data_IF_203681434129
#
_entry.id   IF_203681434129
#
_cell.length_a   1.000
_cell.length_b   1.000
_cell.length_c   1.000
_cell.angle_alpha   90.00
_cell.angle_beta   90.00
_cell.angle_gamma   90.00
#
_symmetry.space_group_name_H-M   'P 1'
#
loop_
_entity.id
_entity.type
_entity.pdbx_description
1 polymer ?
#
# COMPACT_ATOMS: atom_id res chain seq x y z
N UNK A 1 27.81 1.47 -14.21
CA UNK A 1 27.43 0.78 -12.79
C UNK A 1 27.87 -0.34 -12.54
N UNK A 2 28.32 -0.65 -11.25
CA UNK A 2 28.97 -1.80 -11.49
C UNK A 2 28.09 -2.32 -10.12
N UNK A 3 27.44 -3.38 -10.70
CA UNK A 3 26.32 -4.05 -9.79
C UNK A 3 26.62 -5.47 -8.91
N UNK A 4 26.34 -6.16 -7.90
CA UNK A 4 26.45 -7.26 -7.17
C UNK A 4 25.66 -7.88 -7.11
N UNK A 5 25.43 -9.37 -7.40
CA UNK A 5 24.71 -10.54 -7.09
C UNK A 5 24.58 -10.97 -5.62
N UNK A 6 23.21 -10.77 -4.94
CA UNK A 6 23.33 -10.86 -3.73
C UNK A 6 22.07 -12.08 -3.44
N UNK A 7 21.55 -12.76 -2.79
CA UNK A 7 19.78 -13.18 -2.02
C UNK A 7 19.62 -12.34 -1.26
N UNK A 8 18.27 -11.85 -1.28
CA UNK A 8 17.88 -10.40 -0.69
C UNK A 8 18.29 -10.74 0.79
N UNK A 9 18.46 -12.38 1.51
CA UNK A 9 18.33 -12.36 2.96
C UNK A 9 20.45 -12.09 3.31
N UNK A 10 21.14 -11.83 2.24
CA UNK A 10 22.35 -11.61 2.41
C UNK A 10 22.71 -10.14 2.82
N UNK A 11 21.34 -9.54 2.59
CA UNK A 11 21.47 -7.76 2.37
C UNK A 11 20.29 -6.94 3.59
N UNK A 12 19.60 -7.55 3.62
CA UNK A 12 18.47 -7.40 4.42
C UNK A 12 17.67 -8.83 6.19
N UNK A 13 16.89 -8.32 6.74
CA UNK A 13 16.05 -9.26 7.67
C UNK A 13 14.97 -9.74 7.14
N UNK A 14 14.27 -10.28 7.34
CA UNK A 14 12.36 -10.79 6.95
C UNK A 14 11.56 -11.19 8.61
N UNK A 15 11.04 -10.30 8.55
CA UNK A 15 10.49 -11.09 9.93
C UNK A 15 8.47 -11.24 10.10
N UNK A 16 8.34 -12.23 10.16
CA UNK A 16 7.08 -12.21 10.47
C UNK A 16 6.02 -11.89 11.77
N UNK A 17 5.42 -11.36 11.51
CA UNK A 17 4.34 -10.95 12.73
C UNK A 17 3.42 -12.02 13.68
N UNK A 18 3.15 -11.33 14.76
CA UNK A 18 1.91 -12.17 15.51
C UNK A 18 0.89 -12.84 14.69
N UNK A 19 0.59 -14.38 15.13
CA UNK A 19 -0.96 -14.94 14.99
C UNK A 19 -1.69 -14.26 16.07
N UNK A 20 -2.35 -13.55 16.04
CA UNK A 20 -3.15 -12.80 16.49
C UNK A 20 -4.78 -13.36 16.48
N UNK A 21 -5.44 -13.25 18.20
CA UNK A 21 -6.81 -14.37 17.78
C UNK A 21 -7.70 -13.55 17.58
N UNK A 22 -8.49 -14.41 16.91
CA UNK A 22 -9.47 -13.31 16.10
C UNK A 22 -10.95 -13.07 17.38
N UNK A 23 -10.82 -13.62 18.52
CA UNK A 23 -11.74 -13.46 18.96
C UNK A 23 -11.77 -11.93 19.88
N UNK A 24 -10.44 -11.24 19.95
CA UNK A 24 -10.19 -9.73 20.58
C UNK A 24 -10.19 -9.09 19.15
N UNK A 25 -10.59 -9.66 17.71
CA UNK A 25 -10.71 -8.43 17.03
C UNK A 25 -12.07 -7.26 17.69
N UNK A 26 -12.13 -6.28 17.45
CA UNK A 26 -13.36 -5.18 17.59
C UNK A 26 -13.25 -4.03 16.53
N UNK A 27 -14.43 -3.12 16.39
CA UNK A 27 -14.43 -2.09 15.53
C UNK A 27 -13.79 -0.81 16.16
N UNK A 28 -13.82 -1.08 17.55
CA UNK A 28 -12.74 0.03 18.04
C UNK A 28 -11.81 -0.14 19.01
N UNK A 29 -10.79 0.39 19.32
CA UNK A 29 -9.24 0.21 20.03
C UNK A 29 -8.21 1.03 19.81
N UNK A 30 -7.09 0.83 20.89
CA UNK A 30 -5.69 1.52 20.45
C UNK A 30 -5.07 1.48 19.63
N UNK A 31 -4.73 -0.10 19.45
CA UNK A 31 -4.01 -0.85 18.10
C UNK A 31 -5.10 -1.68 16.82
N UNK A 32 -4.38 -1.25 15.75
CA UNK A 32 -4.73 -1.71 14.37
C UNK A 32 -4.15 -2.79 14.23
N UNK A 33 -4.38 -3.69 13.64
CA UNK A 33 -3.86 -4.99 13.28
C UNK A 33 -3.35 -5.23 11.62
N UNK A 34 -2.41 -4.94 11.58
CA UNK A 34 -2.27 -4.70 9.72
C UNK A 34 -2.54 -6.17 9.24
N UNK A 35 -2.93 -5.71 7.62
CA UNK A 35 -3.40 -6.82 7.28
C UNK A 35 -3.01 -6.40 5.30
N UNK A 36 -3.35 -7.47 4.36
CA UNK A 36 -3.20 -7.56 2.91
C UNK A 36 -4.59 -5.94 2.48
N UNK A 37 -4.91 -5.72 3.31
CA UNK A 37 -5.92 -4.28 2.57
C UNK A 37 -5.19 -3.09 3.29
N UNK A 38 -3.87 -3.20 4.06
CA UNK A 38 -2.96 -1.82 4.27
C UNK A 38 -2.03 -1.63 2.88
N UNK A 39 -2.34 -2.40 1.98
CA UNK A 39 -1.72 -2.29 1.05
C UNK A 39 -2.00 -1.83 -0.25
N UNK A 40 -2.27 -0.65 -0.90
CA UNK A 40 -2.05 -0.10 -2.50
C UNK A 40 -1.29 -0.69 -3.27
N UNK A 41 -1.63 -1.64 -3.95
CA UNK A 41 -0.31 -2.17 -4.33
C UNK A 41 -0.50 -1.92 -5.86
N UNK A 42 -1.15 -1.12 -6.07
CA UNK A 42 -1.15 -0.62 -7.75
C UNK A 42 -0.24 0.92 -7.91
N UNK A 43 -0.44 1.51 -6.19
CA UNK A 43 0.48 2.73 -6.13
C UNK A 43 1.70 2.52 -5.23
N UNK A 44 1.88 1.09 -4.83
CA UNK A 44 3.06 0.60 -4.16
C UNK A 44 3.42 1.49 -2.66
N UNK A 45 2.27 1.73 -1.89
CA UNK A 45 1.83 2.89 -0.73
C UNK A 45 1.18 2.19 0.12
N UNK A 46 1.31 2.51 1.12
CA UNK A 46 0.15 2.45 2.56
C UNK A 46 -1.44 3.06 2.61
N UNK A 47 -1.94 2.31 2.79
CA UNK A 47 -3.44 2.80 2.67
C UNK A 47 -4.48 2.07 4.05
N UNK A 48 -5.05 3.22 4.78
CA UNK A 48 -6.02 2.53 5.55
C UNK A 48 -6.85 1.44 5.41
N UNK A 49 -7.32 0.39 5.75
CA UNK A 49 -8.21 -0.84 5.46
C UNK A 49 -9.45 -0.85 5.91
N UNK A 50 -10.16 0.21 4.90
CA UNK A 50 -11.59 0.36 5.19
C UNK A 50 -12.48 -0.87 4.91
N UNK A 51 -12.10 -2.06 4.32
CA UNK A 51 -12.58 -3.11 3.60
C UNK A 51 -13.60 -3.89 5.06
N UNK A 52 -13.12 -3.52 6.10
CA UNK A 52 -13.52 -4.03 7.87
C UNK A 52 -13.84 -3.39 8.28
N UNK A 53 -14.78 -4.16 8.99
CA UNK A 53 -14.83 -3.02 10.43
C UNK A 53 -14.47 -2.87 11.69
N UNK A 54 -13.98 -4.44 11.88
CA UNK A 54 -13.23 -5.47 13.02
C UNK A 54 -11.68 -5.04 12.90
N UNK A 55 -10.95 -4.01 12.62
CA UNK A 55 -9.90 -3.95 11.73
C UNK A 55 -8.50 -3.46 13.70
N UNK A 56 -9.36 -3.19 14.59
CA UNK A 56 -8.68 -3.19 16.10
C UNK A 56 -8.56 -4.43 16.82
N UNK A 57 -7.37 -4.70 17.45
CA UNK A 57 -7.22 -5.91 18.49
C UNK A 57 -6.68 -5.45 19.85
N UNK A 58 -7.51 -5.57 20.69
CA UNK A 58 -7.44 -5.70 22.24
C UNK A 58 -6.91 -6.55 23.22
N UNK A 59 -6.27 -7.98 22.47
CA UNK A 59 -5.62 -8.81 22.88
C UNK A 59 -4.25 -8.47 23.48
N UNK A 60 -3.37 -9.11 24.15
CA UNK A 60 -2.13 -9.27 24.61
C UNK A 60 -0.90 -9.90 23.62
N UNK A 61 0.27 -8.84 22.71
CA UNK A 61 0.36 -9.04 22.03
C UNK A 61 2.03 -8.38 22.70
N UNK A 62 3.33 -9.02 22.22
CA UNK A 62 4.41 -8.95 22.67
C UNK A 62 4.97 -7.57 22.01
N UNK A 63 5.83 -6.64 22.37
CA UNK A 63 6.25 -5.03 22.12
C UNK A 63 6.86 -5.16 21.01
N UNK A 64 7.23 -6.09 20.50
CA UNK A 64 8.14 -6.57 18.96
C UNK A 64 7.55 -6.39 17.82
N UNK A 65 5.98 -6.27 18.16
CA UNK A 65 5.03 -7.00 17.11
C UNK A 65 4.41 -5.28 16.52
N UNK A 66 4.95 -4.28 18.02
CA UNK A 66 4.15 -3.01 17.32
C UNK A 66 5.19 -2.41 16.39
N UNK A 67 4.61 -1.52 15.67
CA UNK A 67 5.41 -1.00 14.59
C UNK A 67 5.86 0.43 14.62
N UNK A 68 6.67 0.64 13.79
CA UNK A 68 7.17 2.40 14.44
C UNK A 68 6.93 3.03 12.62
N UNK A 69 7.10 4.26 12.89
CA UNK A 69 7.12 5.42 11.56
C UNK A 69 8.58 5.07 10.64
N UNK A 70 7.79 4.61 9.70
CA UNK A 70 8.95 4.31 8.82
C UNK A 70 9.50 2.72 8.58
N UNK A 71 8.85 2.19 9.68
CA UNK A 71 9.24 0.46 8.98
C UNK A 71 8.69 -0.08 7.62
N UNK A 72 9.62 -0.82 7.07
CA UNK A 72 9.42 -1.20 5.68
C UNK A 72 8.54 -2.46 6.14
N UNK A 73 7.31 -2.77 5.11
CA UNK A 73 6.90 -4.07 5.23
C UNK A 73 6.04 -4.29 4.13
N UNK A 74 6.30 -5.86 3.64
CA UNK A 74 5.48 -6.32 2.46
C UNK A 74 4.67 -7.42 3.07
N UNK A 75 2.91 -8.08 2.37
CA UNK A 75 2.27 -8.72 2.56
C UNK A 75 3.02 -10.43 2.17
N UNK A 76 2.53 -11.10 3.17
CA UNK A 76 2.95 -12.51 2.96
C UNK A 76 1.96 -13.55 2.34
N UNK A 77 0.77 -12.79 2.03
CA UNK A 77 -0.40 -13.54 1.53
C UNK A 77 -0.99 -12.78 0.20
N UNK A 78 -1.50 -13.49 -0.92
CA UNK A 78 -2.14 -12.68 -2.07
C UNK A 78 -3.64 -12.98 -2.16
N UNK A 79 -4.09 -12.27 -2.26
CA UNK A 79 -5.44 -12.03 -1.71
C UNK A 79 -5.89 -11.35 -2.99
N UNK A 80 -4.78 -10.53 -3.75
CA UNK A 80 -5.43 -10.14 -5.37
C UNK A 80 -3.89 -10.26 -6.03
N UNK A 81 -4.30 -10.69 -7.51
CA UNK A 81 -2.62 -10.48 -8.03
C UNK A 81 -2.00 -9.70 -8.00
N UNK A 82 -0.68 -9.87 -8.32
CA UNK A 82 0.22 -8.43 -7.76
C UNK A 82 0.65 -7.74 -6.85
N UNK A 83 0.29 -8.48 -5.49
CA UNK A 83 -0.21 -8.25 -4.31
C UNK A 83 1.50 -8.73 -3.62
N UNK A 84 1.89 -9.83 -3.66
CA UNK A 84 3.09 -10.33 -3.64
C UNK A 84 4.34 -9.18 -3.84
N UNK A 85 5.08 -9.04 -3.06
CA UNK A 85 6.27 -8.06 -3.39
C UNK A 85 6.18 -6.72 -3.48
N UNK A 86 4.80 -6.21 -3.32
CA UNK A 86 4.47 -5.06 -2.78
C UNK A 86 4.81 -4.51 -1.07
N UNK A 87 5.24 -2.98 -1.25
CA UNK A 87 5.96 -2.59 -0.15
C UNK A 87 5.06 -1.62 0.23
N UNK A 88 5.07 -1.03 1.96
CA UNK A 88 4.73 0.08 2.12
C UNK A 88 4.97 0.59 3.30
N UNK A 89 5.42 2.24 3.82
CA UNK A 89 5.73 1.56 5.03
C UNK A 89 5.16 2.27 5.95
N UNK A 90 4.93 2.28 7.26
CA UNK A 90 4.52 2.34 8.49
C UNK A 90 4.38 4.51 8.30
N UNK A 91 3.00 4.63 8.41
CA UNK A 91 2.66 6.22 8.75
C UNK A 91 3.23 6.95 10.08
N UNK A 92 2.72 6.12 11.03
CA UNK A 92 3.01 6.38 12.81
C UNK A 92 3.55 5.45 13.58
N UNK A 93 4.00 5.52 14.64
CA UNK A 93 4.41 4.50 15.58
C UNK A 93 3.64 4.46 16.35
N UNK A 94 3.46 3.04 17.22
CA UNK A 94 2.70 2.79 18.33
C UNK A 94 1.36 2.35 17.97
N UNK A 95 0.67 2.76 16.90
CA UNK A 95 -0.64 2.10 16.40
C UNK A 95 -0.69 0.59 15.94
N UNK A 96 0.32 0.62 14.73
CA UNK A 96 0.07 -0.79 14.21
C UNK A 96 0.42 -2.11 14.61
N UNK A 97 -0.21 -3.36 14.39
CA UNK A 97 0.10 -4.53 14.98
C UNK A 97 0.51 -5.20 13.90
N UNK A 98 2.22 -5.76 13.80
CA UNK A 98 2.18 -6.72 12.93
C UNK A 98 1.62 -8.37 12.51
N UNK A 99 0.70 -8.65 12.18
CA UNK A 99 0.22 -9.64 12.00
C UNK A 99 0.81 -10.57 11.16
N UNK A 100 0.67 -11.79 11.05
CA UNK A 100 1.09 -12.96 10.83
C UNK A 100 1.07 -12.85 9.07
N UNK A 101 0.36 -12.70 8.63
CA UNK A 101 0.03 -12.18 7.23
C UNK A 101 1.08 -10.95 6.87
N UNK A 102 1.74 -10.21 7.28
CA UNK A 102 2.44 -9.53 7.20
C UNK A 102 3.52 -8.90 7.60
N UNK A 103 4.68 -9.05 6.59
CA UNK A 103 6.14 -9.18 7.03
C UNK A 103 7.08 -7.94 7.41
N UNK A 104 7.82 -7.95 8.03
CA UNK A 104 8.63 -6.78 8.28
C UNK A 104 10.06 -6.79 7.83
N UNK A 105 10.58 -5.74 7.54
CA UNK A 105 11.85 -5.74 6.18
C UNK A 105 12.34 -4.62 6.74
N UNK A 106 13.90 -5.41 7.65
CA UNK A 106 14.99 -4.64 7.86
C UNK A 106 16.89 -4.85 7.17
N UNK A 107 16.70 -3.23 6.68
CA UNK A 107 17.74 -3.43 5.98
C UNK A 107 19.41 -3.32 6.71
N UNK A 108 20.25 -3.81 5.84
CA UNK A 108 22.08 -4.36 6.78
C UNK A 108 22.09 -2.66 5.86
N UNK A 109 22.34 -1.91 6.58
CA UNK A 109 22.83 -0.55 6.05
C UNK A 109 23.90 -0.60 5.59
N UNK A 110 24.89 -0.88 5.66
CA UNK A 110 26.12 -1.25 5.08
C UNK A 110 25.83 -0.99 3.76
N UNK A 111 24.71 -2.47 3.47
CA UNK A 111 24.89 -3.32 2.18
C UNK A 111 23.90 -2.42 1.22
N UNK A 112 22.28 -2.00 1.74
CA UNK A 112 21.33 -1.90 1.29
C UNK A 112 20.71 -0.88 1.70
N UNK A 113 20.23 1.06 1.43
CA UNK A 113 19.65 1.41 1.69
C UNK A 113 18.24 1.28 1.75
N UNK A 114 17.48 1.61 2.44
CA UNK A 114 16.23 1.70 3.13
C UNK A 114 15.32 1.88 1.73
N UNK A 115 15.30 3.06 1.43
CA UNK A 115 15.13 3.79 0.23
C UNK A 115 14.87 3.08 -0.97
N UNK A 116 15.91 2.55 -1.27
CA UNK A 116 16.34 1.74 -2.54
C UNK A 116 15.45 0.98 -2.17
N UNK A 117 15.76 -0.10 -1.14
CA UNK A 117 14.85 -1.37 -0.78
C UNK A 117 13.41 -1.61 -1.53
N UNK A 118 12.54 -0.45 -0.84
CA UNK A 118 11.60 -0.43 -1.16
C UNK A 118 10.95 -0.11 -2.33
N UNK A 119 11.99 0.14 -3.60
CA UNK A 119 11.68 -0.06 -4.87
C UNK A 119 12.09 -1.59 -5.12
N UNK A 120 13.87 -1.73 -5.08
CA UNK A 120 13.80 -3.20 -5.07
C UNK A 120 13.01 -4.24 -4.73
N UNK A 121 12.41 -4.47 -3.34
CA UNK A 121 11.42 -5.42 -3.38
C UNK A 121 10.07 -5.62 -4.27
N UNK A 122 9.24 -4.03 -4.40
CA UNK A 122 8.29 -4.21 -5.01
C UNK A 122 8.73 -3.82 -7.02
N UNK A 123 10.16 -4.34 -7.60
CA UNK A 123 10.63 -4.41 -8.63
C UNK A 123 9.85 -5.82 -9.45
N UNK A 124 9.89 -5.74 -10.54
CA UNK A 124 9.38 -7.04 -11.71
C UNK A 124 10.19 -8.14 -11.29
N UNK A 125 11.80 -8.10 -10.75
CA UNK A 125 12.55 -9.11 -10.60
C UNK A 125 12.31 -9.74 -9.71
N UNK A 126 11.58 -8.68 -8.55
CA UNK A 126 11.24 -9.60 -7.06
C UNK A 126 9.90 -10.24 -7.16
N UNK A 127 8.78 -9.52 -7.87
CA UNK A 127 7.65 -9.90 -7.93
C UNK A 127 7.43 -11.57 -8.72
N UNK A 128 8.03 -11.42 -9.93
CA UNK A 128 8.05 -12.70 -10.63
C UNK A 128 8.82 -13.77 -10.11
N UNK A 129 10.18 -13.59 -9.41
CA UNK A 129 10.28 -14.83 -8.21
C UNK A 129 9.55 -15.28 -7.67
N UNK A 130 8.78 -13.89 -6.58
CA UNK A 130 8.12 -14.83 -5.46
C UNK A 130 6.72 -15.28 -6.16
N UNK A 131 6.81 -14.40 -7.39
CA UNK A 131 5.02 -15.48 -8.18
C UNK A 131 5.28 -17.13 -8.47
N UNK A 132 6.43 -17.28 -9.23
CA UNK A 132 6.75 -18.71 -9.50
C UNK A 132 7.12 -19.33 -8.07
N UNK A 133 7.26 -19.12 -6.94
CA UNK A 133 7.43 -19.88 -6.16
C UNK A 133 5.93 -20.11 -5.19
N UNK A 134 5.00 -19.50 -5.62
CA UNK A 134 3.91 -19.12 -5.05
C UNK A 134 2.73 -20.05 -5.83
N UNK A 135 3.25 -20.42 -7.21
CA UNK A 135 2.52 -21.43 -8.24
C UNK A 135 1.77 -22.28 -7.96
N UNK A 136 1.51 -23.37 -6.26
CA UNK A 136 1.04 -24.22 -6.31
C UNK A 136 -0.48 -24.27 -5.58
N UNK A 137 -0.78 -23.14 -5.22
CA UNK A 137 -1.66 -23.44 -4.03
C UNK A 137 -3.14 -22.05 -5.26
N UNK A 138 -4.21 -22.32 -4.12
CA UNK A 138 -5.67 -21.33 -4.79
C UNK A 138 -5.61 -19.94 -3.94
N UNK A 139 -4.88 -19.66 -2.97
CA UNK A 139 -4.45 -18.77 -2.49
C UNK A 139 -2.88 -18.73 -2.46
N UNK A 140 -2.26 -17.58 -2.60
CA UNK A 140 -0.93 -17.38 -3.07
C UNK A 140 -0.21 -17.19 -1.54
N UNK A 141 0.57 -17.77 -1.12
CA UNK A 141 1.39 -17.34 0.33
C UNK A 141 2.79 -17.35 -0.26
N UNK A 142 3.58 -16.48 0.71
CA UNK A 142 4.75 -16.71 0.53
C UNK A 142 5.51 -16.74 2.21
N UNK A 143 6.76 -16.59 2.20
CA UNK A 143 7.13 -16.40 3.88
C UNK A 143 8.60 -15.90 3.71
N UNK A 144 8.92 -15.24 5.04
CA UNK A 144 10.33 -14.43 5.17
C UNK A 144 11.46 -15.29 4.60
N UNK A 145 11.32 -16.87 4.39
CA UNK A 145 12.18 -17.45 3.63
C UNK A 145 12.38 -17.16 2.06
N UNK A 146 11.08 -17.24 1.63
CA UNK A 146 11.01 -17.27 0.08
C UNK A 146 11.75 -15.53 -0.12
N UNK A 147 11.33 -14.64 0.36
CA UNK A 147 11.90 -13.95 0.01
C UNK A 147 13.17 -13.17 0.66
N UNK A 148 13.35 -13.94 1.37
CA UNK A 148 15.32 -13.87 1.59
C UNK A 148 16.06 -14.73 0.21
N UNK A 149 15.44 -15.47 -0.08
CA UNK A 149 15.80 -16.53 -1.56
C UNK A 149 15.69 -15.89 -2.45
N UNK A 150 15.09 -14.59 -2.79
CA UNK A 150 14.72 -13.97 -4.51
C UNK A 150 16.98 -13.58 -4.67
N UNK A 151 16.93 -13.38 -6.21
CA UNK A 151 18.02 -13.36 -6.26
C UNK A 151 17.78 -12.07 -6.75
N UNK A 152 19.15 -10.67 -6.47
CA UNK A 152 18.85 -9.10 -6.65
C UNK A 152 20.37 -8.96 -7.30
N UNK A 153 20.47 -8.32 -8.62
CA UNK A 153 21.78 -7.38 -8.72
C UNK A 153 21.27 -6.01 -8.30
N UNK A 154 22.39 -5.13 -7.04
CA UNK A 154 22.43 -4.15 -7.02
C UNK A 154 23.49 -2.96 -7.13
N UNK A 155 23.34 -2.01 -7.31
CA UNK A 155 24.63 -1.17 -7.37
C UNK A 155 25.13 -0.76 -6.24
N UNK A 156 26.27 -0.59 -6.06
CA UNK A 156 26.84 -0.07 -4.37
C UNK A 156 25.72 1.06 -4.27
N UNK A 157 26.32 1.36 -2.94
CA UNK A 157 25.25 1.87 -1.67
C UNK A 157 25.24 3.21 -2.08
N UNK A 158 26.43 4.17 -2.61
CA UNK A 158 26.07 5.12 -2.72
C UNK A 158 25.07 6.03 -3.49
N UNK A 159 25.06 4.78 -4.77
CA UNK A 159 24.17 4.89 -5.58
C UNK A 159 23.23 4.18 -5.92
N UNK A 160 22.52 3.50 -4.74
CA UNK A 160 21.59 3.04 -4.24
C UNK A 160 20.81 4.21 -3.62
N UNK A 161 21.52 4.86 -2.73
CA UNK A 161 20.91 6.16 -2.12
C UNK A 161 20.74 7.54 -3.16
N UNK A 162 21.78 7.35 -3.78
CA UNK A 162 20.78 8.85 -5.05
C UNK A 162 19.59 8.36 -5.88
N UNK A 163 19.32 6.76 -5.99
CA UNK A 163 18.43 6.22 -6.88
C UNK A 163 17.25 6.32 -5.95
N UNK A 164 17.38 5.95 -4.78
CA UNK A 164 16.13 5.62 -3.32
C UNK A 164 15.50 7.27 -3.31
N UNK A 165 16.96 7.99 -3.36
CA UNK A 165 15.92 9.48 -2.95
C UNK A 165 15.64 9.69 -4.20
N UNK A 166 15.83 9.69 -5.37
CA UNK A 166 15.08 10.51 -6.31
C UNK A 166 13.76 9.72 -6.40
N UNK A 167 13.56 8.33 -6.52
CA UNK A 167 12.31 7.89 -6.36
C UNK A 167 11.43 8.25 -5.47
N UNK A 168 12.28 8.06 -3.99
CA UNK A 168 10.86 8.70 -3.20
C UNK A 168 10.92 10.73 -3.07
N UNK A 169 11.21 10.91 -4.02
CA UNK A 169 10.97 12.64 -3.96
C UNK A 169 10.14 12.36 -4.88
N UNK A 170 9.44 11.77 -6.02
CA UNK A 170 8.80 11.69 -6.95
C UNK A 170 7.64 10.83 -6.68
N UNK A 171 7.38 10.29 -5.55
CA UNK A 171 6.54 9.05 -4.89
C UNK A 171 5.86 10.82 -3.74
N UNK A 172 6.72 11.47 -3.24
CA UNK A 172 6.43 12.13 -2.18
C UNK A 172 5.55 13.84 -2.76
N UNK A 173 5.78 13.94 -4.20
CA UNK A 173 5.35 14.78 -5.20
C UNK A 173 3.56 14.49 -5.55
N UNK A 174 4.03 13.38 -6.02
CA UNK A 174 2.67 12.51 -6.20
C UNK A 174 1.49 12.35 -4.78
N UNK A 175 1.93 12.21 -4.00
CA UNK A 175 1.16 11.63 -2.72
C UNK A 175 1.03 13.72 -1.84
N UNK A 176 1.63 14.60 -2.69
CA UNK A 176 1.25 16.16 -2.26
C UNK A 176 0.15 16.05 -3.22
N UNK A 177 0.26 15.92 -4.82
CA UNK A 177 -1.31 16.38 -5.87
C UNK A 177 -1.91 15.58 -5.42
N UNK A 178 -1.83 14.35 -5.09
CA UNK A 178 -3.32 13.39 -4.61
C UNK A 178 -4.02 14.57 -3.32
N UNK A 179 -3.33 14.69 -2.83
CA UNK A 179 -4.03 15.54 -1.17
C UNK A 179 -4.33 16.80 -1.85
N UNK A 180 -3.50 17.44 -2.84
CA UNK A 180 -4.08 19.28 -3.59
C UNK A 180 -5.47 18.64 -4.02
N UNK A 181 -5.42 17.53 -4.61
CA UNK A 181 -6.65 17.45 -5.69
C UNK A 181 -7.96 17.03 -4.63
N UNK A 182 -7.83 16.45 -3.69
CA UNK A 182 -8.92 15.72 -2.92
C UNK A 182 -9.64 16.90 -2.09
N UNK A 183 -8.21 18.09 -1.59
CA UNK A 183 -8.72 19.02 -0.90
C UNK A 183 -9.58 20.07 -1.89
N UNK A 184 -9.33 20.05 -3.35
CA UNK A 184 -9.99 21.04 -4.27
C UNK A 184 -10.68 20.40 -4.18
N UNK A 185 -10.96 19.06 -4.86
CA UNK A 185 -12.73 18.05 -4.83
C UNK A 185 -13.52 18.63 -3.58
N UNK A 186 -12.91 18.81 -2.15
CA UNK A 186 -13.98 19.29 -0.89
C UNK A 186 -14.27 20.31 -1.36
N UNK A 187 -13.07 21.58 -1.48
CA UNK A 187 -13.69 22.70 -1.76
C UNK A 187 -14.59 22.89 -2.86
N UNK A 188 -14.98 21.96 -3.73
CA UNK A 188 -15.86 22.43 -5.08
C UNK A 188 -17.25 22.02 -4.31
N UNK A 189 -16.99 20.93 -3.72
CA UNK A 189 -18.42 20.33 -3.01
C UNK A 189 -19.03 21.53 -2.08
N UNK A 190 -18.34 21.87 -1.08
CA UNK A 190 -18.35 22.87 -0.26
C UNK A 190 -19.12 24.48 -1.11
N UNK A 191 -18.72 24.97 -1.87
CA UNK A 191 -18.59 26.19 -3.09
C UNK A 191 -20.37 25.66 -3.96
N UNK A 192 -20.33 23.93 -4.00
CA UNK A 192 -21.96 23.67 -4.75
C UNK A 192 -22.74 23.93 -3.55
N UNK A 193 -22.98 23.64 -2.22
CA UNK A 193 -23.54 23.70 -1.58
C UNK A 193 -24.40 24.57 -1.08
N UNK A 194 -22.99 26.07 -0.79
CA UNK A 194 -23.28 26.72 -0.29
C UNK A 194 -23.93 27.71 -0.99
N UNK A 195 -23.60 27.79 -3.04
CA UNK A 195 -24.07 28.39 -3.47
C UNK A 195 -25.43 27.95 -4.24
N UNK A 196 -25.69 26.81 -4.28
CA UNK A 196 -26.43 26.30 -5.30
C UNK A 196 -27.48 25.48 -4.69
N UNK A 197 -27.04 24.61 -3.63
CA UNK A 197 -27.77 23.57 -2.69
C UNK A 197 -28.30 24.62 -1.61
N UNK A 198 -27.93 25.19 -1.05
CA UNK A 198 -28.93 26.27 0.28
C UNK A 198 -29.64 27.41 -0.32
N UNK A 199 -29.71 27.62 -1.44
CA UNK A 199 -30.14 28.59 -2.29
C UNK A 199 -31.50 27.91 -3.20
N UNK A 200 -31.57 26.37 -3.00
CA UNK A 200 -32.26 25.13 -4.36
C UNK A 200 -33.54 26.08 -4.27
N UNK A 201 -34.31 26.26 -3.57
CA UNK A 201 -35.42 26.84 -3.21
C UNK A 201 -36.07 28.53 -4.19
N UNK A 202 -34.58 29.13 -4.38
CA UNK A 202 -34.68 30.05 -5.12
C UNK A 202 -34.58 30.30 -6.38
N UNK A 203 -33.87 28.92 -6.91
CA UNK A 203 -33.76 28.36 -8.56
C UNK A 203 -34.82 28.26 -8.86
N UNK A 204 -35.01 28.64 -10.18
CA UNK A 204 -35.63 28.26 -11.38
C UNK A 204 -35.82 27.11 -11.54
N UNK A 205 -36.53 25.90 -10.74
CA UNK A 205 -37.00 24.72 -11.65
C UNK A 205 -37.12 24.05 -13.09
N UNK A 206 -36.33 23.56 -13.52
CA UNK A 206 -36.67 23.15 -14.62
C UNK A 206 -35.97 21.76 -15.09
N UNK A 207 -36.63 20.73 -15.83
CA UNK A 207 -36.45 19.63 -16.37
C UNK A 207 -34.90 19.32 -17.03
N UNK A 208 -34.60 18.12 -16.40
CA UNK A 208 -32.96 17.61 -17.13
C UNK A 208 -33.01 17.79 -18.66
N UNK A 209 -34.49 17.01 -19.52
CA UNK A 209 -34.40 16.66 -20.56
C UNK A 209 -34.36 18.01 -21.00
N UNK A 210 -34.68 19.46 -20.51
CA UNK A 210 -34.95 21.05 -20.85
C UNK A 210 -33.41 21.58 -21.76
N UNK A 211 -32.56 21.20 -20.80
CA UNK A 211 -31.20 21.56 -20.15
C UNK A 211 -30.13 20.38 -20.81
N UNK A 212 -30.08 19.55 -21.10
CA UNK A 212 -29.51 18.10 -21.44
C UNK A 212 -29.58 17.12 -22.00
N UNK A 213 -29.27 16.88 -22.85
CA UNK A 213 -29.95 15.50 -23.61
C UNK A 213 -28.69 14.50 -23.27
N UNK A 214 -29.63 13.63 -22.47
CA UNK A 214 -29.68 12.18 -22.08
C UNK A 214 -29.65 11.32 -22.76
N UNK A 215 -28.11 10.59 -23.88
CA UNK A 215 -28.07 9.66 -24.27
C UNK A 215 -28.19 8.24 -23.61
N UNK A 216 -28.63 6.93 -23.76
CA UNK A 216 -28.23 5.71 -23.33
C UNK A 216 -27.12 5.66 -23.68
N UNK A 217 -26.29 4.67 -23.02
CA UNK A 217 -25.32 4.06 -23.62
C UNK A 217 -25.72 2.44 -24.53
N UNK A 218 -26.49 2.24 -24.97
CA UNK A 218 -26.65 1.80 -25.90
C UNK A 218 -26.76 2.35 -27.11
N UNK A 219 -27.00 3.99 -27.18
CA UNK A 219 -27.30 4.12 -28.80
C UNK A 219 -25.76 4.93 -28.98
N UNK A 220 -24.87 4.57 -27.89
CA UNK A 220 -23.38 5.05 -28.65
C UNK A 220 -22.45 4.05 -29.46
N UNK A 221 -23.62 2.26 -29.65
CA UNK A 221 -23.17 1.82 -30.13
C UNK A 221 -23.14 1.75 -31.39
N UNK A 222 -22.15 1.71 -32.53
CA UNK A 222 -21.59 0.96 -33.58
C UNK A 222 -21.84 0.97 -34.64
N UNK A 223 -21.85 2.59 -35.14
CA UNK A 223 -21.56 1.85 -36.59
C UNK A 223 -19.87 2.23 -36.50
N UNK A 224 -19.27 0.59 -36.44
CA UNK A 224 -18.12 0.54 -37.51
C UNK A 224 -18.21 -0.01 -39.02
#
# INVERSE_FOLDING_TARGET
>A
MNFKKYKLGEILNVTRGASLSGEFYTTEGEYIRLTCGNFDYQNNCFKENKSKDNIYYVGDFKSEFLMNKGDLITPLTEQAIGLLGSTAIIPESGKYIQSQDIAKIVCRENLLDKNFAFYLISSTVVKQQLAAAAQQTKIRHTSPDKIKNCIVWIPELTEQKRIGKLLRTLDYKIELNRAINQNLEAMIADIMDYKFLSNIEKLPKRRIGDIALIRDSREIGLKL
#
